data_IF_915602970211
#
_entry.id   IF_915602970211
#
_cell.length_a   1.000
_cell.length_b   1.000
_cell.length_c   1.000
_cell.angle_alpha   90.00
_cell.angle_beta   90.00
_cell.angle_gamma   90.00
#
_symmetry.space_group_name_H-M   'P 1'
#
loop_
_entity.id
_entity.type
_entity.pdbx_description
1 polymer ?
#
# COMPACT_ATOMS: atom_id res chain seq x y z
N UNK A 1 -1.26 -1.90 -23.79
CA UNK A 1 -2.86 -1.72 -23.71
C UNK A 1 -3.33 -0.10 -24.51
N UNK A 2 -2.86 0.79 -23.80
CA UNK A 2 -3.23 1.60 -24.22
C UNK A 2 -2.98 1.70 -26.09
N UNK A 3 -1.85 1.56 -26.60
CA UNK A 3 -1.81 1.60 -27.95
C UNK A 3 -2.72 0.61 -28.81
N UNK A 4 -3.23 -0.07 -27.89
CA UNK A 4 -4.35 -1.40 -28.71
C UNK A 4 -5.87 -0.93 -28.13
N UNK A 5 -5.98 0.61 -27.94
CA UNK A 5 -7.36 1.35 -27.71
C UNK A 5 -7.87 0.75 -26.73
N UNK A 6 -7.29 0.06 -25.44
CA UNK A 6 -7.58 -0.14 -23.82
C UNK A 6 -7.30 1.04 -23.14
N UNK A 7 -8.55 1.30 -21.90
CA UNK A 7 -8.51 2.55 -20.84
C UNK A 7 -7.44 2.37 -20.00
N UNK A 8 -7.51 3.37 -19.40
CA UNK A 8 -6.45 3.50 -18.40
C UNK A 8 -6.74 2.11 -16.64
N UNK A 9 -7.60 1.97 -17.14
CA UNK A 9 -8.17 0.76 -16.19
C UNK A 9 -7.59 -0.79 -17.21
N UNK A 10 -7.56 -0.64 -18.45
CA UNK A 10 -7.07 -2.39 -18.97
C UNK A 10 -5.68 -2.25 -18.98
N UNK A 11 -4.61 -0.70 -18.86
CA UNK A 11 -3.61 -0.61 -18.39
C UNK A 11 -3.19 -1.35 -17.63
N UNK A 12 -3.64 -0.38 -16.37
CA UNK A 12 -3.54 -1.05 -14.87
C UNK A 12 -3.64 -2.30 -14.46
N UNK A 13 -4.74 -2.81 -14.73
CA UNK A 13 -4.50 -4.24 -14.94
C UNK A 13 -3.41 -4.65 -15.27
N UNK A 14 -3.21 -4.54 -16.37
CA UNK A 14 -1.87 -5.49 -16.93
C UNK A 14 -0.94 -5.15 -16.15
N UNK A 15 -0.63 -4.26 -16.30
CA UNK A 15 0.99 -3.62 -15.26
C UNK A 15 0.79 -4.39 -14.16
N UNK A 16 -0.33 -4.34 -13.00
CA UNK A 16 -0.63 -4.73 -11.86
C UNK A 16 -0.06 -6.11 -12.43
N UNK A 17 -0.74 -6.84 -13.14
CA UNK A 17 -0.52 -8.68 -12.89
C UNK A 17 0.70 -8.72 -13.82
N UNK A 18 1.48 -7.83 -14.60
CA UNK A 18 2.33 -8.47 -15.07
C UNK A 18 3.55 -8.33 -13.73
N UNK A 19 3.16 -7.39 -12.83
CA UNK A 19 4.43 -7.07 -11.19
C UNK A 19 3.83 -8.00 -10.53
N UNK A 20 2.53 -8.40 -10.59
CA UNK A 20 2.38 -9.94 -9.53
C UNK A 20 2.87 -10.97 -9.68
N UNK A 21 3.04 -10.91 -10.87
CA UNK A 21 4.68 -12.31 -11.56
C UNK A 21 5.71 -11.96 -11.24
N UNK A 22 6.35 -10.95 -11.78
CA UNK A 22 7.47 -10.25 -11.60
C UNK A 22 8.13 -9.77 -10.67
N UNK A 23 7.11 -9.55 -9.70
CA UNK A 23 7.68 -8.64 -8.45
C UNK A 23 7.48 -9.37 -6.90
N UNK A 24 6.79 -10.34 -7.00
CA UNK A 24 5.92 -11.16 -5.89
C UNK A 24 6.87 -11.27 -4.14
N UNK A 25 7.89 -10.03 -4.39
CA UNK A 25 8.28 -9.68 -2.95
C UNK A 25 7.57 -8.45 -2.52
N UNK A 26 6.81 -7.75 -3.05
CA UNK A 26 6.19 -6.39 -3.92
C UNK A 26 4.81 -6.52 -3.11
N UNK A 27 4.11 -7.90 -4.32
CA UNK A 27 2.76 -7.82 -4.55
C UNK A 27 2.88 -8.65 -5.12
N UNK A 28 1.61 -9.44 -4.92
CA UNK A 28 1.02 -10.66 -5.81
C UNK A 28 -0.19 -10.66 -5.90
N UNK A 29 -0.69 -11.72 -6.65
CA UNK A 29 -2.27 -12.21 -6.42
C UNK A 29 -3.01 -12.76 -5.80
N UNK A 30 -2.20 -12.86 -4.83
CA UNK A 30 -2.76 -13.29 -3.30
C UNK A 30 -2.79 -12.59 -2.18
N UNK A 31 -2.66 -11.09 -3.06
CA UNK A 31 -2.55 -9.93 -2.18
C UNK A 31 -3.50 -8.84 -1.90
N UNK A 32 -3.47 -7.91 -1.73
CA UNK A 32 -4.72 -6.78 -1.49
C UNK A 32 -4.46 -5.49 -2.63
N UNK A 33 -5.51 -4.88 -2.66
CA UNK A 33 -5.60 -4.07 -3.74
C UNK A 33 -6.73 -2.98 -3.52
N UNK A 34 -6.44 -1.44 -3.57
CA UNK A 34 -6.86 -0.28 -3.61
C UNK A 34 -6.76 0.29 -5.29
N UNK A 35 -8.08 0.91 -5.21
CA UNK A 35 -7.89 2.04 -6.58
C UNK A 35 -8.44 3.25 -6.19
N UNK A 36 -8.16 4.46 -7.13
CA UNK A 36 -9.03 5.34 -7.41
C UNK A 36 -9.21 5.58 -8.76
N UNK A 37 -10.69 5.77 -9.74
CA UNK A 37 -10.33 6.19 -10.88
C UNK A 37 -11.07 7.65 -11.15
N UNK A 38 -10.71 8.46 -11.69
CA UNK A 38 -11.38 9.35 -12.53
C UNK A 38 -12.00 9.00 -14.00
N UNK A 39 -12.73 9.17 -14.41
CA UNK A 39 -13.77 9.32 -15.64
C UNK A 39 -13.76 9.78 -16.64
N UNK A 40 -13.76 11.48 -15.80
CA UNK A 40 -13.89 12.72 -16.53
C UNK A 40 -15.16 13.39 -15.49
N UNK A 41 -16.47 12.83 -14.75
CA UNK A 41 -17.22 13.17 -14.29
C UNK A 41 -17.18 13.45 -13.23
N UNK A 42 -16.24 14.35 -12.56
CA UNK A 42 -16.18 14.99 -10.99
C UNK A 42 -15.75 14.31 -10.02
N UNK A 43 -16.66 13.45 -9.23
CA UNK A 43 -16.25 12.84 -8.15
C UNK A 43 -15.21 11.29 -8.61
N UNK A 44 -14.08 11.16 -8.37
CA UNK A 44 -13.24 9.79 -8.53
C UNK A 44 -13.99 8.81 -7.99
N UNK A 45 -14.39 7.66 -8.90
CA UNK A 45 -14.82 6.48 -8.30
C UNK A 45 -13.58 5.76 -7.05
N UNK A 46 -13.73 5.27 -5.91
CA UNK A 46 -13.32 4.65 -4.85
C UNK A 46 -12.89 2.97 -5.03
N UNK A 47 -12.38 2.25 -5.38
CA UNK A 47 -12.59 0.68 -5.19
C UNK A 47 -11.57 -0.08 -4.29
N UNK A 48 -12.26 -0.77 -2.96
CA UNK A 48 -11.70 -1.44 -1.91
C UNK A 48 -11.54 -2.56 -2.33
N UNK A 49 -10.71 -3.25 -2.30
CA UNK A 49 -10.26 -5.13 -2.74
C UNK A 49 -9.10 -5.38 -1.97
N UNK A 50 -9.45 -4.85 -0.33
CA UNK A 50 -8.20 -5.05 0.80
C UNK A 50 -8.36 -6.70 1.20
N UNK A 51 -9.62 -7.29 0.63
CA UNK A 51 -9.92 -8.59 1.28
C UNK A 51 -10.79 -8.64 2.83
N UNK A 52 -10.79 -10.03 3.13
CA UNK A 52 -11.75 -9.93 4.51
C UNK A 52 -11.38 -11.18 5.58
N UNK A 53 -11.18 -11.35 6.72
CA UNK A 53 -10.76 -12.42 7.50
C UNK A 53 -11.56 -13.32 6.92
N UNK A 54 -11.58 -14.95 7.19
CA UNK A 54 -12.30 -15.72 7.53
C UNK A 54 -13.47 -15.51 7.94
N UNK A 55 -14.28 -16.68 7.67
CA UNK A 55 -15.66 -16.76 8.74
C UNK A 55 -15.00 -17.83 10.34
N UNK A 56 -14.35 -18.41 9.94
CA UNK A 56 -13.58 -19.05 10.76
C UNK A 56 -12.42 -18.23 12.00
N UNK A 57 -12.43 -16.72 11.93
CA UNK A 57 -11.78 -16.10 12.74
C UNK A 57 -11.92 -16.31 14.01
N UNK A 58 -11.32 -16.22 14.96
CA UNK A 58 -11.16 -16.31 16.32
C UNK A 58 -10.03 -15.92 17.73
N UNK A 59 -10.51 -14.83 17.61
CA UNK A 59 -9.39 -13.59 18.54
C UNK A 59 -8.87 -14.65 20.08
N UNK A 60 -10.20 -14.97 20.46
CA UNK A 60 -10.05 -15.62 21.71
C UNK A 60 -8.87 -17.26 21.86
N UNK A 61 -9.32 -17.71 20.68
CA UNK A 61 -8.04 -19.06 20.09
C UNK A 61 -6.20 -18.62 20.14
N UNK A 62 -6.29 -17.00 19.36
CA UNK A 62 -4.76 -16.90 19.07
C UNK A 62 -4.91 -16.28 20.43
N UNK A 63 -5.47 -15.13 21.53
CA UNK A 63 -5.16 -14.96 23.11
C UNK A 63 -4.98 -16.20 23.88
N UNK A 64 -5.54 -16.98 23.78
CA UNK A 64 -5.55 -18.70 24.52
C UNK A 64 -3.97 -18.94 24.33
N UNK A 65 -3.43 -18.93 23.02
CA UNK A 65 -2.34 -19.54 22.69
C UNK A 65 -1.07 -18.24 23.31
N UNK A 66 -1.36 -17.51 24.15
CA UNK A 66 -0.47 -16.27 24.19
C UNK A 66 0.00 -15.27 23.13
N UNK A 67 -0.77 -15.23 22.44
CA UNK A 67 -0.91 -14.10 21.22
C UNK A 67 -0.78 -12.90 22.21
N UNK A 68 -0.70 -11.59 22.14
CA UNK A 68 -1.06 -10.31 22.41
C UNK A 68 -1.00 -9.27 20.94
N UNK A 69 -0.39 -9.91 19.66
CA UNK A 69 -0.84 -9.59 18.72
C UNK A 69 -0.95 -10.61 17.25
N UNK A 70 -1.54 -9.84 16.30
CA UNK A 70 -1.42 -10.89 14.93
C UNK A 70 -0.36 -11.27 14.94
N UNK A 71 0.18 -12.57 14.44
CA UNK A 71 1.45 -13.17 14.05
C UNK A 71 1.54 -12.84 13.08
N UNK A 72 2.95 -12.35 12.39
CA UNK A 72 3.48 -11.81 11.68
C UNK A 72 3.89 -12.64 10.11
N UNK A 73 4.32 -14.17 10.52
CA UNK A 73 4.73 -14.89 9.05
C UNK A 73 4.27 -16.41 9.63
N UNK A 74 4.51 -17.60 8.60
CA UNK A 74 3.84 -18.94 9.05
C UNK A 74 2.24 -18.88 9.80
N UNK A 75 1.98 -17.72 9.74
CA UNK A 75 0.58 -18.16 10.35
C UNK A 75 -0.77 -17.78 9.27
N UNK A 76 -1.76 -18.79 9.02
CA UNK A 76 -2.92 -18.47 8.03
C UNK A 76 -3.64 -17.27 8.57
N UNK A 77 -3.95 -17.41 9.89
CA UNK A 77 -4.63 -16.13 10.82
C UNK A 77 -4.33 -15.24 10.19
N UNK A 78 -3.40 -14.29 9.97
CA UNK A 78 -2.73 -13.44 9.30
C UNK A 78 -3.02 -12.69 7.88
N UNK A 79 -3.71 -13.73 6.99
CA UNK A 79 -3.93 -13.92 5.55
C UNK A 79 -5.59 -13.51 5.31
N UNK A 80 -6.04 -12.50 5.32
CA UNK A 80 -7.52 -12.43 4.85
C UNK A 80 -7.84 -13.01 3.31
N UNK A 81 -9.13 -13.39 3.11
CA UNK A 81 -8.93 -14.07 1.57
C UNK A 81 -8.47 -13.03 0.35
N UNK A 82 -7.54 -12.94 0.11
CA UNK A 82 -6.79 -11.90 -1.03
C UNK A 82 -7.87 -11.23 -1.78
N UNK A 83 -7.73 -9.88 -2.68
CA UNK A 83 -8.86 -8.99 -2.82
C UNK A 83 -8.29 -9.05 -3.93
N UNK A 84 -7.42 -9.18 -4.49
CA UNK A 84 -6.14 -8.68 -5.50
C UNK A 84 -6.87 -8.77 -6.60
N UNK A 85 -7.28 -10.09 -6.98
CA UNK A 85 -8.18 -10.55 -8.25
C UNK A 85 -9.16 -10.08 -8.70
N UNK A 86 -10.39 -9.67 -7.28
CA UNK A 86 -11.60 -9.17 -7.26
C UNK A 86 -11.42 -7.79 -7.55
N UNK A 87 -10.63 -7.05 -7.23
CA UNK A 87 -10.28 -5.47 -7.55
C UNK A 87 -9.90 -5.72 -8.94
N UNK A 88 -8.97 -6.19 -10.06
CA UNK A 88 -9.05 -6.49 -11.31
C UNK A 88 -10.29 -6.63 -12.09
N UNK A 89 -11.44 -6.95 -11.84
CA UNK A 89 -12.42 -8.23 -11.97
C UNK A 89 -13.12 -6.66 -12.45
N UNK A 90 -13.62 -5.88 -10.66
CA UNK A 90 -14.33 -5.10 -10.54
C UNK A 90 -13.73 -3.94 -11.64
N UNK A 91 -12.48 -3.60 -11.49
CA UNK A 91 -12.12 -2.28 -12.37
C UNK A 91 -12.46 -2.49 -13.95
N UNK A 92 -11.59 -4.03 -14.21
CA UNK A 92 -12.10 -4.22 -15.85
C UNK A 92 -13.64 -3.92 -16.16
N UNK A 93 -14.76 -4.99 -15.47
CA UNK A 93 -15.98 -5.12 -15.61
C UNK A 93 -16.73 -3.37 -15.68
N UNK A 94 -15.96 -2.92 -15.02
CA UNK A 94 -16.59 -1.04 -15.26
C UNK A 94 -16.07 -0.16 -16.05
N UNK A 95 -14.63 -0.17 -16.36
CA UNK A 95 -13.95 0.67 -17.03
C UNK A 95 -12.78 -0.12 -18.11
N UNK A 96 -12.64 -1.42 -18.52
CA UNK A 96 -12.46 -2.25 -18.93
C UNK A 96 -12.97 -1.39 -20.35
N UNK A 97 -11.80 -1.71 -21.77
CA UNK A 97 -12.00 -2.13 -23.22
C UNK A 97 -11.86 -2.98 -23.94
N UNK A 98 -11.11 -3.61 -23.16
CA UNK A 98 -9.88 -5.03 -24.02
C UNK A 98 -10.96 -5.99 -23.15
N UNK A 99 -10.64 -7.42 -24.11
CA UNK A 99 -11.43 -8.45 -23.55
C UNK A 99 -10.06 -8.78 -22.07
N UNK A 100 -10.54 -9.13 -21.21
CA UNK A 100 -9.39 -9.42 -20.12
C UNK A 100 -8.69 -10.66 -20.29
N UNK A 101 -8.73 -11.44 -21.63
CA UNK A 101 -7.73 -12.70 -21.42
C UNK A 101 -6.37 -11.54 -22.68
N UNK A 102 -7.12 -10.36 -23.28
CA UNK A 102 -5.60 -9.61 -23.66
C UNK A 102 -5.14 -8.74 -22.45
N UNK A 103 -5.74 -8.40 -21.48
CA UNK A 103 -5.40 -7.47 -20.81
C UNK A 103 -4.19 -8.45 -19.88
N UNK A 104 -4.64 -9.85 -19.56
CA UNK A 104 -3.46 -10.86 -18.73
C UNK A 104 -2.51 -11.81 -19.55
N UNK A 105 -2.78 -11.61 -20.35
CA UNK A 105 -1.96 -12.25 -21.39
C UNK A 105 -0.62 -12.08 -21.08
N UNK A 106 0.05 -10.62 -20.85
CA UNK A 106 1.50 -10.39 -20.32
C UNK A 106 2.25 -10.91 -19.60
N UNK A 107 0.89 -10.92 -18.28
CA UNK A 107 1.23 -11.89 -17.08
C UNK A 107 1.33 -13.50 -17.47
N UNK A 108 0.23 -13.84 -18.15
CA UNK A 108 0.43 -15.16 -18.34
C UNK A 108 1.90 -15.63 -19.33
N UNK A 109 2.33 -15.20 -19.98
CA UNK A 109 3.44 -14.91 -20.61
C UNK A 109 4.81 -14.78 -19.79
N UNK A 110 4.80 -14.41 -19.24
CA UNK A 110 6.24 -14.21 -18.06
C UNK A 110 5.93 -14.91 -16.87
N UNK A 111 4.40 -15.40 -16.49
CA UNK A 111 4.65 -16.25 -15.46
C UNK A 111 5.35 -18.29 -16.49
N UNK A 112 4.59 -18.18 -17.65
CA UNK A 112 5.16 -19.65 -18.60
C UNK A 112 6.14 -19.71 -18.76
N UNK A 113 6.25 -18.29 -19.50
CA UNK A 113 8.11 -18.92 -20.36
C UNK A 113 8.96 -18.33 -19.37
N UNK A 114 9.09 -17.48 -18.31
CA UNK A 114 9.97 -17.32 -16.81
C UNK A 114 10.58 -15.51 -17.34
N UNK A 115 10.97 -15.32 -16.26
CA UNK A 115 11.18 -13.71 -16.09
C UNK A 115 12.73 -13.60 -15.09
N UNK A 116 13.42 -12.53 -15.66
CA UNK A 116 15.05 -12.53 -14.61
C UNK A 116 14.72 -12.12 -13.01
N UNK A 117 15.04 -12.69 -12.30
CA UNK A 117 15.00 -12.41 -10.85
C UNK A 117 15.35 -11.03 -10.75
N UNK A 118 14.95 -9.95 -9.75
CA UNK A 118 15.62 -8.55 -10.40
C UNK A 118 16.48 -8.69 -8.87
N UNK A 119 17.64 -7.73 -8.77
CA UNK A 119 18.32 -7.29 -7.85
C UNK A 119 17.55 -7.14 -6.18
N UNK A 120 16.26 -6.54 -6.62
CA UNK A 120 15.48 -6.23 -5.22
C UNK A 120 15.06 -7.44 -4.71
N UNK A 121 14.77 -8.65 -5.67
CA UNK A 121 14.20 -10.12 -4.99
C UNK A 121 15.28 -10.86 -4.72
N UNK A 122 16.21 -10.71 -4.83
CA UNK A 122 17.42 -11.81 -4.48
C UNK A 122 17.79 -11.97 -3.30
N UNK A 123 17.66 -10.65 -2.27
CA UNK A 123 18.05 -10.76 -0.80
C UNK A 123 16.67 -11.91 -0.51
N UNK A 124 15.57 -11.87 -0.72
CA UNK A 124 14.24 -12.84 -0.35
C UNK A 124 15.02 -14.39 -0.50
N UNK A 125 15.25 -14.67 -2.10
CA UNK A 125 14.99 -15.99 -2.22
C UNK A 125 15.88 -17.14 -1.52
N UNK A 126 17.03 -16.94 -0.97
CA UNK A 126 17.16 -17.57 0.35
C UNK A 126 16.03 -17.63 1.38
N UNK A 127 15.31 -16.86 1.69
CA UNK A 127 13.93 -17.41 2.57
C UNK A 127 13.13 -18.68 1.54
N UNK A 128 12.76 -18.10 0.47
CA UNK A 128 11.60 -18.27 -0.16
C UNK A 128 11.33 -19.65 -0.38
N UNK A 129 13.11 -19.54 -0.85
CA UNK A 129 13.59 -21.24 -2.20
C UNK A 129 12.81 -22.63 -1.28
N UNK A 130 13.10 -22.78 -0.15
CA UNK A 130 12.48 -23.79 0.40
C UNK A 130 10.86 -24.03 0.53
N UNK A 131 10.69 -23.06 0.06
CA UNK A 131 8.94 -22.83 0.79
C UNK A 131 8.08 -22.80 -0.73
N UNK A 132 8.82 -22.53 -2.07
CA UNK A 132 7.83 -22.59 -3.15
C UNK A 132 9.06 -23.02 -3.67
N UNK A 133 8.65 -24.07 -4.98
CA UNK A 133 9.24 -24.64 -6.31
C UNK A 133 9.74 -23.62 -7.14
N UNK A 134 9.33 -22.67 -7.59
CA UNK A 134 8.96 -21.37 -8.60
C UNK A 134 10.39 -21.09 -8.18
N UNK A 135 10.88 -20.84 -6.71
CA UNK A 135 12.17 -20.06 -6.62
C UNK A 135 13.37 -20.95 -6.48
N UNK A 136 13.14 -22.21 -6.03
CA UNK A 136 14.45 -23.24 -5.70
C UNK A 136 15.40 -23.27 -6.02
N UNK A 137 15.57 -22.65 -7.80
CA UNK A 137 16.83 -22.82 -8.40
C UNK A 137 17.33 -21.40 -8.50
N UNK A 138 16.80 -20.46 -8.47
CA UNK A 138 16.97 -18.87 -8.48
C UNK A 138 17.78 -18.66 -7.10
N UNK A 139 19.56 -17.62 -7.85
CA UNK A 139 20.30 -17.16 -6.18
C UNK A 139 20.82 -15.83 -6.53
N UNK A 140 20.97 -15.30 -7.92
CA UNK A 140 21.33 -14.32 -8.44
C UNK A 140 20.46 -13.56 -9.20
N UNK A 141 20.88 -12.02 -9.86
CA UNK A 141 19.63 -11.11 -10.35
C UNK A 141 20.02 -12.07 -11.72
N UNK A 142 19.34 -12.05 -12.30
CA UNK A 142 19.31 -12.23 -14.09
C UNK A 142 18.66 -13.85 -13.58
N UNK A 143 19.01 -14.66 -13.24
CA UNK A 143 18.19 -16.58 -13.31
C UNK A 143 16.46 -16.28 -13.47
N UNK A 144 16.60 -17.32 -14.26
CA UNK A 144 14.98 -17.40 -14.76
C UNK A 144 14.51 -17.75 -13.98
N UNK A 145 13.01 -17.73 -13.55
CA UNK A 145 11.90 -17.93 -12.47
C UNK A 145 10.96 -18.02 -13.55
N UNK A 146 10.39 -19.33 -13.41
CA UNK A 146 8.72 -19.58 -14.37
C UNK A 146 7.82 -19.93 -12.79
N UNK A 147 6.99 -20.00 -13.08
CA UNK A 147 5.55 -19.66 -12.04
C UNK A 147 4.66 -20.29 -12.66
N UNK A 148 4.53 -21.92 -12.96
CA UNK A 148 3.58 -22.18 -14.13
C UNK A 148 2.05 -22.42 -13.19
N UNK A 149 2.14 -22.16 -12.07
CA UNK A 149 0.44 -22.42 -11.17
C UNK A 149 0.14 -21.18 -11.12
N UNK A 150 0.94 -19.95 -11.17
CA UNK A 150 0.43 -18.51 -11.44
C UNK A 150 0.30 -18.49 -12.62
N UNK A 151 0.42 -19.17 -13.69
CA UNK A 151 0.09 -19.35 -15.18
C UNK A 151 -1.37 -19.65 -15.14
N UNK A 152 -1.68 -20.96 -14.80
CA UNK A 152 -3.14 -21.23 -14.99
C UNK A 152 -4.39 -20.60 -13.73
N UNK A 153 -3.69 -20.10 -12.45
CA UNK A 153 -4.47 -19.30 -11.94
C UNK A 153 -5.03 -18.19 -12.43
N UNK A 154 -4.19 -17.53 -13.34
CA UNK A 154 -4.53 -16.25 -14.18
C UNK A 154 -5.21 -16.63 -15.40
N UNK A 155 -5.01 -17.37 -16.41
CA UNK A 155 -5.75 -18.53 -17.45
C UNK A 155 -7.05 -18.82 -16.48
N UNK A 156 -7.18 -19.11 -15.67
CA UNK A 156 -8.36 -19.55 -14.90
C UNK A 156 -9.42 -17.93 -14.55
N UNK A 157 -8.78 -16.84 -14.63
CA UNK A 157 -9.04 -15.69 -13.90
C UNK A 157 -10.00 -15.24 -15.18
N UNK A 158 -9.04 -15.49 -16.05
CA UNK A 158 -9.77 -15.27 -17.81
C UNK A 158 -11.28 -15.66 -17.77
N UNK A 159 -11.79 -16.87 -17.21
CA UNK A 159 -13.18 -17.25 -17.44
C UNK A 159 -14.02 -16.97 -16.02
N UNK A 160 -13.69 -16.12 -14.87
CA UNK A 160 -14.56 -15.48 -14.09
C UNK A 160 -13.81 -15.76 -13.33
N UNK A 161 -14.49 -15.29 -12.25
CA UNK A 161 -13.97 -14.99 -10.70
C UNK A 161 -14.00 -16.70 -10.25
N UNK A 162 -15.17 -17.05 -10.39
CA UNK A 162 -15.11 -18.85 -9.57
C UNK A 162 -13.95 -19.40 -10.49
N UNK A 163 -13.65 -19.38 -11.84
CA UNK A 163 -12.42 -19.98 -12.12
C UNK A 163 -11.79 -20.05 -11.22
N UNK A 164 -11.21 -18.96 -10.30
CA UNK A 164 -9.63 -18.43 -9.70
C UNK A 164 -10.22 -18.73 -8.15
N UNK A 165 -11.23 -18.38 -6.96
CA UNK A 165 -11.64 -18.27 -5.85
C UNK A 165 -12.42 -19.77 -5.99
N UNK A 166 -13.10 -20.45 -6.69
CA UNK A 166 -13.67 -21.75 -6.71
C UNK A 166 -12.47 -22.67 -7.02
N UNK A 167 -11.71 -22.88 -8.20
CA UNK A 167 -10.87 -23.56 -8.97
C UNK A 167 -9.60 -23.67 -7.76
N UNK A 168 -8.29 -24.11 -8.31
CA UNK A 168 -7.17 -24.86 -8.34
C UNK A 168 -6.59 -23.81 -7.32
N UNK A 169 -6.50 -22.41 -7.13
CA UNK A 169 -6.09 -21.66 -6.24
C UNK A 169 -7.07 -21.99 -4.85
N UNK A 170 -8.72 -21.66 -5.06
CA UNK A 170 -9.36 -21.66 -3.90
C UNK A 170 -9.69 -22.94 -3.14
N UNK A 171 -9.46 -23.83 -3.69
CA UNK A 171 -9.29 -25.35 -2.91
C UNK A 171 -7.92 -25.38 -2.43
N UNK A 172 -7.14 -25.03 -2.79
CA UNK A 172 -5.25 -24.67 -2.60
C UNK A 172 -5.62 -23.98 -1.06
N UNK A 173 -6.48 -22.86 -1.18
CA UNK A 173 -6.74 -21.49 0.01
C UNK A 173 -7.27 -22.23 1.31
N UNK A 174 -8.27 -23.64 0.62
CA UNK A 174 -9.46 -23.96 1.43
C UNK A 174 -8.31 -25.08 2.66
N UNK A 175 -7.51 -25.63 1.42
CA UNK A 175 -6.51 -26.61 2.12
C UNK A 175 -5.41 -26.36 3.12
N UNK A 176 -4.89 -25.14 3.05
CA UNK A 176 -4.07 -24.26 3.74
C UNK A 176 -4.79 -23.38 5.21
N UNK A 177 -6.34 -23.35 5.14
CA UNK A 177 -6.55 -22.54 5.54
C UNK A 177 -6.61 -23.03 7.01
N UNK A 178 -7.02 -24.65 7.06
CA UNK A 178 -7.36 -25.13 8.63
C UNK A 178 -8.45 -24.50 8.94
N UNK A 179 -9.43 -24.56 8.31
CA UNK A 179 -10.75 -23.98 8.89
C UNK A 179 -10.74 -22.45 9.29
N UNK A 180 -10.04 -21.72 8.64
CA UNK A 180 -9.92 -20.58 8.98
C UNK A 180 -10.96 -19.66 7.89
N UNK A 181 -11.16 -20.41 6.79
CA UNK A 181 -12.05 -19.83 5.59
C UNK A 181 -12.79 -20.93 5.68
N UNK A 182 -14.29 -20.78 4.57
CA UNK A 182 -15.48 -21.58 4.09
C UNK A 182 -15.29 -21.38 2.04
N UNK A 183 -15.95 -22.10 1.85
CA UNK A 183 -16.09 -21.94 0.24
C UNK A 183 -17.35 -20.72 0.24
N UNK A 184 -18.37 -20.29 1.37
CA UNK A 184 -18.69 -19.17 1.13
C UNK A 184 -17.91 -17.67 1.41
N UNK A 185 -16.93 -17.96 1.98
CA UNK A 185 -15.64 -16.53 2.16
C UNK A 185 -14.92 -16.55 1.00
N UNK A 186 -14.80 -17.89 0.04
CA UNK A 186 -14.02 -17.58 -1.56
C UNK A 186 -15.40 -16.99 -2.39
N UNK A 187 -16.76 -18.01 -2.19
CA UNK A 187 -18.01 -17.53 -2.87
C UNK A 187 -18.16 -16.06 -3.29
N UNK A 188 -17.72 -15.33 -1.92
CA UNK A 188 -18.24 -13.90 -1.65
C UNK A 188 -17.60 -13.16 -2.35
N UNK A 189 -17.35 -12.18 -2.70
CA UNK A 189 -16.46 -10.86 -3.70
C UNK A 189 -15.95 -9.91 -2.52
N UNK A 190 -14.63 -9.79 -2.70
CA UNK A 190 -14.04 -8.88 -1.81
C UNK A 190 -13.64 -7.60 -2.28
N UNK A 191 -14.37 -7.20 -3.35
CA UNK A 191 -14.07 -5.82 -3.99
C UNK A 191 -15.48 -4.85 -4.13
N UNK A 192 -15.04 -3.85 -2.83
CA UNK A 192 -16.11 -2.87 -2.61
C UNK A 192 -16.16 -1.66 -3.37
N UNK A 193 -16.82 -1.17 -4.30
CA UNK A 193 -17.29 0.16 -4.42
C UNK A 193 -17.53 1.45 -3.47
N UNK A 194 -16.51 2.34 -2.83
CA UNK A 194 -16.92 2.93 -1.72
C UNK A 194 -17.24 4.37 -1.92
N UNK A 195 -17.22 5.43 -1.70
CA UNK A 195 -17.52 6.47 -1.54
C UNK A 195 -15.70 7.20 -1.18
N UNK A 196 -15.05 8.03 -1.83
CA UNK A 196 -13.46 8.72 -1.56
C UNK A 196 -14.03 9.56 -0.50
N UNK A 197 -12.93 9.55 0.10
CA UNK A 197 -12.53 10.84 0.79
C UNK A 197 -11.91 12.04 0.04
N UNK A 198 -12.23 13.27 0.75
CA UNK A 198 -11.96 14.27 0.06
C UNK A 198 -11.87 15.62 1.14
N UNK A 199 -10.47 16.75 0.65
CA UNK A 199 -10.41 17.32 1.18
C UNK A 199 -9.88 18.65 0.19
N UNK A 200 -10.34 19.75 0.78
CA UNK A 200 -9.42 20.99 -0.58
C UNK A 200 -8.42 21.35 0.26
N UNK A 201 -7.46 21.55 -0.45
CA UNK A 201 -5.89 22.42 0.22
C UNK A 201 -5.06 22.96 -1.23
N UNK A 202 -4.46 23.71 -0.34
CA UNK A 202 -3.60 25.01 -1.36
C UNK A 202 -4.60 24.60 -2.65
N UNK A 203 -6.02 24.97 -2.75
CA UNK A 203 -6.28 25.23 -4.04
C UNK A 203 -7.14 23.90 -4.52
N UNK A 204 -6.86 22.59 -4.57
CA UNK A 204 -7.11 21.74 -5.27
C UNK A 204 -8.01 20.63 -3.98
N UNK A 205 -8.17 20.12 -5.07
CA UNK A 205 -9.03 18.39 -4.14
C UNK A 205 -8.41 17.79 -4.30
N UNK A 206 -8.35 17.21 -3.20
CA UNK A 206 -7.33 15.77 -2.73
C UNK A 206 -8.25 14.85 -2.76
N UNK A 207 -8.56 13.98 -2.89
CA UNK A 207 -9.26 12.73 -2.92
C UNK A 207 -8.08 11.50 -2.55
N UNK A 208 -8.62 10.72 -1.66
CA UNK A 208 -8.55 9.12 -1.50
C UNK A 208 -9.38 8.58 -1.08
N UNK A 209 -8.79 7.02 -0.57
CA UNK A 209 -9.73 6.38 -0.23
C UNK A 209 -10.18 6.27 1.18
N UNK A 210 -10.96 5.75 1.84
CA UNK A 210 -11.80 6.30 3.46
C UNK A 210 -11.28 4.86 4.01
N UNK A 211 -11.58 4.65 5.42
CA UNK A 211 -10.88 3.76 6.24
C UNK A 211 -11.84 2.36 5.41
N UNK A 212 -11.19 1.01 5.78
CA UNK A 212 -10.13 1.02 6.46
C UNK A 212 -8.31 1.43 5.99
N UNK A 213 -8.67 2.21 4.91
CA UNK A 213 -7.15 2.66 4.52
C UNK A 213 -6.98 4.16 5.44
N UNK A 214 -5.63 4.23 5.69
CA UNK A 214 -5.07 5.54 6.30
C UNK A 214 -5.31 6.59 5.16
N UNK A 215 -5.47 6.22 4.07
CA UNK A 215 -5.74 8.32 3.19
C UNK A 215 -6.09 9.18 4.21
N UNK A 216 -6.57 8.96 5.08
CA UNK A 216 -7.10 10.42 5.74
C UNK A 216 -6.26 11.02 6.90
N UNK A 217 -4.63 10.31 6.90
CA UNK A 217 -3.44 11.23 7.01
C UNK A 217 -2.96 11.70 6.65
N UNK A 218 -3.01 11.86 4.95
CA UNK A 218 -2.85 12.77 4.29
C UNK A 218 -3.80 13.92 4.40
N UNK A 219 -4.94 13.54 3.96
CA UNK A 219 -6.13 14.82 3.96
C UNK A 219 -5.61 15.56 5.01
N UNK A 220 -5.29 15.09 6.64
CA UNK A 220 -5.42 16.02 7.35
C UNK A 220 -4.14 16.68 7.63
N UNK A 221 -3.02 15.85 7.56
CA UNK A 221 -1.65 16.46 7.39
C UNK A 221 -1.50 17.35 6.20
N UNK A 222 -2.47 17.51 4.86
CA UNK A 222 -2.05 18.69 4.18
C UNK A 222 -2.89 19.81 4.47
N UNK A 223 -4.10 19.59 5.49
CA UNK A 223 -5.13 20.70 6.08
C UNK A 223 -4.46 21.78 7.20
N UNK A 224 -3.53 20.47 7.81
CA UNK A 224 -2.33 21.54 8.78
C UNK A 224 -1.34 22.12 8.09
N UNK A 225 -0.60 21.25 7.10
CA UNK A 225 0.07 22.78 6.55
C UNK A 225 -0.21 23.27 5.73
N UNK A 226 -1.70 23.50 5.31
CA UNK A 226 -2.25 24.48 4.19
C UNK A 226 -2.26 25.80 5.21
N UNK A 227 -1.87 25.64 6.69
CA UNK A 227 -2.02 27.08 7.41
C UNK A 227 -0.31 27.23 8.36
N UNK A 228 0.81 26.89 7.49
CA UNK A 228 2.01 27.04 8.33
C UNK A 228 2.54 27.80 7.19
N UNK A 229 3.36 28.86 7.53
CA UNK A 229 3.94 29.34 6.82
C UNK A 229 5.74 28.89 6.35
N UNK A 230 4.85 27.86 5.09
CA UNK A 230 6.06 27.37 4.76
C UNK A 230 7.14 28.44 4.09
N UNK A 231 8.67 27.69 4.10
CA UNK A 231 9.57 28.35 3.35
C UNK A 231 9.28 28.11 1.79
N UNK A 232 9.90 29.23 1.61
CA UNK A 232 9.57 29.43 -0.48
C UNK A 232 10.45 28.08 -0.75
N UNK A 233 11.79 27.72 -0.67
CA UNK A 233 12.32 27.07 -0.51
C UNK A 233 11.93 25.37 -0.04
N UNK A 234 12.02 24.42 -0.62
CA UNK A 234 11.74 23.26 0.21
C UNK A 234 12.85 22.75 0.22
N UNK A 235 14.13 23.24 0.47
CA UNK A 235 15.03 22.12 0.75
C UNK A 235 15.71 23.35 2.06
N UNK A 236 14.79 24.14 2.32
CA UNK A 236 15.28 23.98 4.00
C UNK A 236 14.88 23.83 5.05
N UNK A 237 15.71 23.67 6.22
CA UNK A 237 15.07 22.38 7.49
C UNK A 237 13.66 22.61 8.05
N UNK A 238 13.47 24.39 8.12
CA UNK A 238 12.23 24.70 8.57
C UNK A 238 11.10 23.73 7.83
N UNK A 239 11.00 23.85 6.51
CA UNK A 239 10.16 23.40 5.15
C UNK A 239 9.86 21.39 5.93
N UNK A 240 11.08 21.13 5.77
CA UNK A 240 11.16 19.60 6.55
C UNK A 240 10.40 19.40 7.89
N UNK A 241 10.96 20.26 9.09
CA UNK A 241 10.66 20.23 10.02
C UNK A 241 9.26 20.39 10.28
N UNK A 242 8.52 21.77 9.72
CA UNK A 242 6.83 21.48 9.74
C UNK A 242 6.14 20.66 9.36
N UNK A 243 6.57 19.72 8.15
CA UNK A 243 5.97 18.67 7.32
C UNK A 243 5.78 17.60 8.16
N UNK A 244 7.10 17.11 9.06
CA UNK A 244 7.29 16.16 9.86
C UNK A 244 6.09 16.52 11.00
N UNK A 245 6.06 17.70 11.62
CA UNK A 245 5.49 17.92 12.83
C UNK A 245 3.60 17.85 12.23
N UNK A 246 3.26 18.13 11.10
CA UNK A 246 2.23 18.14 10.29
C UNK A 246 1.75 16.74 10.66
N UNK A 247 2.78 16.06 10.07
CA UNK A 247 2.59 14.31 9.82
C UNK A 247 2.36 13.63 11.03
N UNK A 248 3.07 14.21 12.19
CA UNK A 248 3.29 13.49 13.53
C UNK A 248 1.84 13.74 14.11
N UNK A 249 1.22 14.93 14.18
CA UNK A 249 0.24 15.27 14.21
C UNK A 249 -1.30 14.50 13.93
N UNK A 250 -1.09 14.80 12.54
CA UNK A 250 -2.02 13.53 11.81
C UNK A 250 -2.28 12.46 12.53
N UNK A 251 -1.17 12.03 12.71
CA UNK A 251 -1.06 10.05 12.88
C UNK A 251 -1.43 10.05 14.17
N UNK A 252 -0.90 10.84 15.27
CA UNK A 252 -0.66 10.36 16.68
C UNK A 252 -1.96 9.25 17.18
N UNK A 253 -3.09 9.90 16.55
CA UNK A 253 -4.01 9.12 17.39
C UNK A 253 -4.79 7.71 16.21
N UNK A 254 -3.75 7.53 15.98
CA UNK A 254 -4.34 6.43 14.44
C UNK A 254 -4.95 5.31 14.77
N UNK A 255 -4.60 4.68 16.08
CA UNK A 255 -4.61 3.36 16.41
C UNK A 255 -5.89 3.12 17.12
N UNK A 256 -6.15 4.40 17.16
CA UNK A 256 -7.80 4.87 17.83
C UNK A 256 -9.06 5.08 16.75
N UNK A 257 -8.62 5.46 15.58
CA UNK A 257 -9.10 6.17 14.68
C UNK A 257 -9.55 5.00 13.23
N UNK A 258 -8.33 4.34 13.35
CA UNK A 258 -8.41 3.23 12.13
C UNK A 258 -9.03 2.61 12.07
N UNK A 259 -9.94 1.70 11.78
CA UNK A 259 -11.24 0.80 11.47
C UNK A 259 -11.84 0.73 10.31
N UNK A 260 -12.18 -0.36 9.85
CA UNK A 260 -13.48 -0.57 8.82
C UNK A 260 -14.70 -0.03 9.00
N UNK A 261 -15.14 1.19 8.43
CA UNK A 261 -16.23 1.97 8.54
C UNK A 261 -15.93 2.89 9.62
N UNK A 262 -14.86 3.12 10.00
CA UNK A 262 -14.50 4.34 11.07
C UNK A 262 -15.20 6.00 10.18
N UNK A 263 -15.66 6.86 10.78
CA UNK A 263 -15.57 7.88 10.45
C UNK A 263 -14.91 8.61 11.00
N UNK A 264 -14.38 9.81 9.70
CA UNK A 264 -12.65 10.70 9.98
C UNK A 264 -13.30 11.83 10.06
N UNK A 265 -14.54 12.54 10.15
CA UNK A 265 -14.61 13.96 9.87
C UNK A 265 -14.41 14.72 10.85
N UNK A 266 -14.62 13.97 12.33
CA UNK A 266 -14.04 15.10 13.24
C UNK A 266 -12.81 15.24 13.50
N UNK A 267 -12.04 14.24 12.99
CA UNK A 267 -11.03 13.98 12.45
C UNK A 267 -10.17 15.16 11.75
N UNK A 268 -10.70 15.08 10.59
CA UNK A 268 -10.42 16.00 9.40
C UNK A 268 -10.72 17.66 10.07
N UNK A 269 -11.42 17.49 10.77
CA UNK A 269 -11.98 18.77 10.99
C UNK A 269 -11.22 19.52 12.86
N UNK A 270 -10.38 18.53 12.84
CA UNK A 270 -9.80 19.41 14.09
C UNK A 270 -8.52 19.72 13.29
N UNK A 271 -7.71 19.75 12.66
CA UNK A 271 -6.84 20.30 11.67
C UNK A 271 -6.13 21.89 12.40
N UNK A 272 -6.75 22.21 11.85
CA UNK A 272 -6.54 24.07 12.76
C UNK A 272 -5.93 23.90 14.13
N UNK A 273 -6.90 23.36 14.89
CA UNK A 273 -6.66 22.80 16.12
C UNK A 273 -5.15 22.05 16.36
N UNK A 274 -4.74 21.18 15.76
CA UNK A 274 -3.48 20.43 15.78
C UNK A 274 -2.45 21.55 15.08
N UNK A 275 -2.98 21.97 14.36
CA UNK A 275 -1.84 23.22 13.78
C UNK A 275 -1.38 24.14 14.69
N UNK A 276 -2.31 24.16 15.62
CA UNK A 276 -1.70 24.98 16.64
C UNK A 276 -0.70 24.86 17.87
N UNK A 277 -0.43 23.27 17.64
CA UNK A 277 0.44 22.66 18.28
C UNK A 277 1.53 22.79 17.82
N UNK A 278 1.91 23.09 16.83
CA UNK A 278 3.26 22.99 16.06
C UNK A 278 3.81 24.24 16.39
N UNK A 279 4.56 23.88 17.17
CA UNK A 279 6.08 25.27 17.05
C UNK A 279 7.55 24.88 16.27
N UNK A 280 7.82 26.72 15.38
CA UNK A 280 8.69 26.32 14.29
C UNK A 280 10.33 26.10 14.94
N UNK A 281 10.50 26.00 16.19
CA UNK A 281 11.47 25.82 17.06
C UNK A 281 12.02 24.50 17.88
N UNK A 282 10.34 23.79 17.96
CA UNK A 282 10.89 22.41 18.98
C UNK A 282 9.47 21.23 18.70
N UNK A 283 9.80 20.43 18.83
CA UNK A 283 8.77 19.23 18.88
C UNK A 283 7.76 19.39 19.69
N UNK A 284 6.68 19.13 19.24
CA UNK A 284 4.98 18.61 19.67
C UNK A 284 5.45 17.63 20.34
N UNK A 285 4.57 17.92 21.51
CA UNK A 285 4.87 16.70 22.84
C UNK A 285 3.65 15.94 22.35
N UNK A 286 3.52 14.72 21.21
CA UNK A 286 2.57 14.08 21.07
C UNK A 286 3.16 12.56 20.59
N UNK A 287 1.80 11.92 21.03
CA UNK A 287 2.63 10.02 20.41
C UNK A 287 3.21 10.20 18.96
N UNK A 288 4.84 9.15 18.67
CA UNK A 288 5.11 9.49 17.71
C UNK A 288 4.18 7.83 16.53
N UNK A 289 4.58 8.11 15.29
CA UNK A 289 4.80 7.00 14.55
C UNK A 289 5.70 6.86 13.07
N UNK A 290 6.02 5.53 13.50
CA UNK A 290 7.19 4.80 12.28
C UNK A 290 6.92 4.33 11.57
N UNK A 291 7.17 3.89 10.44
CA UNK A 291 6.93 3.05 9.41
C UNK A 291 8.24 2.26 8.47
N UNK A 292 7.50 1.57 8.15
CA UNK A 292 8.35 0.41 7.05
C UNK A 292 7.26 -0.60 6.42
N UNK A 293 7.23 -1.57 5.17
CA UNK A 293 6.28 -1.94 4.45
C UNK A 293 6.46 -2.17 2.77
N UNK A 294 6.68 -3.37 2.26
CA UNK A 294 6.66 -3.54 0.81
C UNK A 294 5.04 -3.26 0.64
N UNK A 295 5.43 -2.64 -0.76
CA UNK A 295 4.31 -2.24 -1.85
C UNK A 295 4.42 -1.93 -3.41
N UNK A 296 3.81 -2.25 -4.33
CA UNK A 296 3.45 -1.99 -5.92
C UNK A 296 2.61 -0.24 -5.95
N UNK A 297 3.18 0.30 -6.22
CA UNK A 297 2.20 1.40 -6.83
C UNK A 297 2.42 1.43 -7.99
N UNK A 298 1.40 2.11 -9.12
CA UNK A 298 1.38 2.53 -9.87
C UNK A 298 -0.07 3.27 -10.56
N UNK A 299 0.18 4.28 -11.53
CA UNK A 299 -0.54 5.24 -12.19
C UNK A 299 -0.88 4.66 -13.88
N UNK A 300 -1.42 4.95 -14.35
CA UNK A 300 -2.36 5.13 -15.93
C UNK A 300 -3.15 6.58 -15.74
N UNK A 301 -2.99 7.28 -16.93
CA UNK A 301 -3.80 8.09 -17.84
C UNK A 301 -3.48 7.71 -19.36
N UNK A 302 -5.24 7.72 -19.65
CA UNK A 302 -5.67 7.53 -21.10
C UNK A 302 -6.00 8.92 -22.13
N UNK A 303 -5.79 8.68 -23.58
CA UNK A 303 -6.31 9.53 -24.02
C UNK A 303 -7.62 10.70 -23.86
N UNK A 304 -8.63 9.63 -23.14
CA UNK A 304 -9.57 9.93 -23.15
C UNK A 304 -9.29 11.09 -21.95
N UNK A 305 -8.79 10.89 -20.73
CA UNK A 305 -8.58 11.70 -19.40
C UNK A 305 -8.69 10.83 -18.59
N UNK A 306 -9.04 9.46 -18.42
CA UNK A 306 -9.30 8.51 -17.30
C UNK A 306 -8.09 8.37 -16.97
N UNK A 307 -8.05 8.57 -15.34
CA UNK A 307 -6.80 8.35 -14.99
C UNK A 307 -7.43 7.35 -13.72
N UNK A 308 -6.03 6.19 -13.70
CA UNK A 308 -5.97 5.70 -12.41
C UNK A 308 -4.92 5.15 -11.21
N UNK A 309 -5.11 5.57 -9.96
CA UNK A 309 -4.65 5.41 -9.05
C UNK A 309 -4.55 4.16 -8.24
N UNK A 310 -3.74 2.89 -8.18
CA UNK A 310 -3.54 1.92 -8.24
C UNK A 310 -2.65 1.37 -7.53
N UNK A 311 -3.03 0.44 -6.09
CA UNK A 311 -1.22 0.10 -5.49
C UNK A 311 -2.28 -1.36 -4.70
N UNK A 312 -1.19 -1.79 -4.60
CA UNK A 312 -1.17 -3.12 -4.07
C UNK A 312 -0.23 -4.08 -3.13
N UNK A 313 -0.09 -4.91 -2.74
CA UNK A 313 0.51 -5.21 -1.53
C UNK A 313 0.56 -6.67 -1.44
N UNK A 314 1.60 -7.06 -1.00
CA UNK A 314 1.65 -8.24 0.12
C UNK A 314 1.91 -7.97 1.29
N UNK A 315 1.65 -6.41 1.69
CA UNK A 315 2.00 -6.05 3.25
C UNK A 315 3.68 -6.24 3.81
N UNK A 316 3.94 -7.17 4.03
CA UNK A 316 5.31 -7.54 4.51
C UNK A 316 5.75 -8.25 2.65
N UNK A 317 7.30 -8.27 2.87
CA UNK A 317 8.58 -9.05 1.80
C UNK A 317 7.56 -10.55 1.69
N UNK A 318 7.14 -10.83 0.17
CA UNK A 318 6.34 -11.90 0.27
C UNK A 318 5.28 -12.59 1.23
N UNK A 319 4.62 -11.11 1.82
CA UNK A 319 3.38 -11.89 2.75
C UNK A 319 4.07 -12.55 4.24
N UNK A 320 3.17 -13.67 4.22
CA UNK A 320 3.05 -14.58 5.33
C UNK A 320 4.11 -15.61 5.12
N UNK A 321 4.86 -15.01 3.94
CA UNK A 321 5.82 -16.84 3.57
C UNK A 321 4.75 -18.06 3.78
N UNK A 322 3.25 -17.78 3.64
CA UNK A 322 2.75 -19.24 3.29
C UNK A 322 2.64 -19.06 1.60
N UNK A 323 2.97 -20.03 0.77
CA UNK A 323 2.37 -20.25 -0.64
C UNK A 323 1.40 -21.37 -0.89
N UNK A 324 0.28 -21.15 -1.25
CA UNK A 324 -1.08 -22.03 -2.20
C UNK A 324 0.00 -22.92 -2.79
N UNK A 325 -0.18 -24.27 -1.96
CA UNK A 325 0.56 -25.44 -2.79
C UNK A 325 0.62 -25.96 -4.09
N UNK A 326 -0.83 -25.32 -4.59
CA UNK A 326 -1.33 -25.76 -6.21
C UNK A 326 -0.71 -24.90 -7.11
N UNK A 327 -0.96 -23.36 -6.85
CA UNK A 327 -0.67 -22.53 -8.04
C UNK A 327 0.95 -21.22 -7.36
N UNK A 328 1.86 -22.05 -6.49
CA UNK A 328 2.49 -20.77 -5.89
C UNK A 328 2.10 -19.86 -5.61
N UNK A 329 1.51 -19.49 -5.49
CA UNK A 329 0.73 -18.01 -5.14
C UNK A 329 1.00 -18.09 -3.44
N UNK A 330 2.19 -16.86 -3.28
CA UNK A 330 1.89 -16.51 -2.44
C UNK A 330 1.19 -15.05 -1.61
N UNK A 331 0.55 -15.60 0.00
CA UNK A 331 -0.42 -15.39 0.33
C UNK A 331 0.43 -14.01 1.20
N UNK A 332 -0.54 -12.90 1.53
CA UNK A 332 -0.60 -11.62 2.02
C UNK A 332 -0.31 -12.33 3.17
N UNK A 333 0.00 -11.17 4.53
CA UNK A 333 0.13 -11.01 5.71
C UNK A 333 -0.89 -9.89 6.10
N UNK A 334 -1.93 -9.27 5.26
CA UNK A 334 -2.20 -7.90 5.67
C UNK A 334 -3.26 -8.13 7.15
N UNK A 335 -3.47 -9.05 7.55
CA UNK A 335 -4.39 -9.19 8.83
C UNK A 335 -3.38 -9.40 10.16
N UNK A 336 -2.06 -8.94 9.93
CA UNK A 336 -1.27 -8.06 11.44
C UNK A 336 -2.01 -6.93 11.06
N UNK A 337 -2.77 -5.89 10.66
CA UNK A 337 -3.20 -4.60 10.94
C UNK A 337 -4.60 -5.04 12.14
N UNK A 338 -5.36 -5.90 12.73
CA UNK A 338 -5.92 -6.48 13.14
C UNK A 338 -5.28 -5.72 14.94
N UNK A 339 -6.45 -6.00 15.42
CA UNK A 339 -6.38 -5.68 17.41
C UNK A 339 -6.21 -6.94 17.88
N UNK A 340 -5.92 -7.59 18.53
CA UNK A 340 -5.89 -8.38 19.75
C UNK A 340 -6.49 -8.37 21.26
N UNK A 341 -6.65 -6.56 20.98
CA UNK A 341 -7.56 -5.83 22.74
C UNK A 341 -9.14 -6.36 22.40
N UNK A 342 -9.18 -6.89 23.44
CA UNK A 342 -11.37 -7.36 23.59
C UNK A 342 -11.95 -5.78 23.15
N UNK A 343 -12.68 -5.89 22.25
CA UNK A 343 -13.73 -4.99 21.92
C UNK A 343 -13.03 -3.77 21.56
N UNK A 344 -12.04 -3.88 21.12
CA UNK A 344 -10.86 -2.52 20.20
C UNK A 344 -11.80 -2.85 18.47
N UNK A 345 -12.14 -2.03 18.07
CA UNK A 345 -13.23 -1.34 17.00
C UNK A 345 -12.61 -2.41 15.46
N UNK A 346 -10.95 -2.17 15.66
CA UNK A 346 -10.43 -3.08 14.76
C UNK A 346 -9.65 -4.45 15.08
N UNK A 347 -10.78 -5.14 16.04
CA UNK A 347 -10.47 -6.55 16.71
C UNK A 347 -10.70 -7.49 15.53
N UNK A 348 -9.46 -8.34 15.43
CA UNK A 348 -9.36 -9.81 14.72
C UNK A 348 -11.16 -10.15 14.80
N UNK A 349 -11.35 -10.64 13.73
CA UNK A 349 -12.60 -11.39 14.30
C UNK A 349 -13.24 -11.87 12.53
N UNK A 350 -14.95 -12.80 12.41
CA UNK A 350 -14.92 -12.89 10.70
C UNK A 350 -15.34 -11.95 10.17
N UNK A 351 -15.28 -12.04 8.76
CA UNK A 351 -15.36 -11.64 8.30
C UNK A 351 -15.12 -9.56 8.19
N UNK A 352 -14.05 -9.29 8.60
CA UNK A 352 -13.80 -7.91 8.49
C UNK A 352 -12.79 -7.44 7.75
N UNK A 353 -12.67 -6.48 7.89
CA UNK A 353 -11.37 -5.61 6.72
C UNK A 353 -10.54 -5.20 7.75
N UNK A 354 -9.27 -5.45 7.61
CA UNK A 354 -7.87 -5.20 8.68
C UNK A 354 -7.83 -3.89 8.41
N UNK A 355 -7.29 -3.02 9.33
CA UNK A 355 -6.77 -2.01 9.16
C UNK A 355 -5.43 -1.74 8.42
N UNK A 356 -5.14 -0.56 7.16
CA UNK A 356 -4.89 -0.84 5.79
C UNK A 356 -3.92 0.22 6.03
N UNK A 357 -2.15 0.38 4.97
CA UNK A 357 -1.35 1.45 5.14
C UNK A 357 -1.58 1.70 3.61
N UNK A 358 -2.17 0.94 2.57
CA UNK A 358 -2.18 1.85 1.19
C UNK A 358 -3.19 2.93 1.11
N UNK A 359 -2.60 4.11 0.56
CA UNK A 359 -2.84 5.22 -0.06
C UNK A 359 -2.89 5.55 -1.53
N UNK A 360 -3.76 4.80 -2.24
CA UNK A 360 -3.83 5.97 -3.72
C UNK A 360 -4.39 7.29 -3.70
N UNK A 361 -4.08 8.08 -4.56
CA UNK A 361 -4.52 9.49 -4.19
C UNK A 361 -4.51 9.92 -5.85
N UNK A 362 -5.68 10.70 -5.83
CA UNK A 362 -6.11 12.00 -7.13
C UNK A 362 -6.13 13.53 -6.72
N UNK A 363 -5.71 14.43 -7.35
CA UNK A 363 -6.18 15.68 -7.36
C UNK A 363 -6.30 16.01 -8.28
N UNK A 364 -7.59 16.81 -8.42
CA UNK A 364 -8.56 17.77 -8.96
C UNK A 364 -8.26 19.37 -9.07
N UNK A 365 -8.56 20.13 -10.16
CA UNK A 365 -8.68 21.27 -10.17
C UNK A 365 -9.83 21.82 -9.08
N UNK A 366 -9.90 22.95 -9.51
CA UNK A 366 -11.60 23.82 -8.64
C UNK A 366 -12.51 23.54 -9.97
N UNK A 367 -12.54 23.36 -10.79
CA UNK A 367 -13.27 22.95 -12.03
C UNK A 367 -13.72 21.40 -12.20
N UNK A 368 -12.83 20.91 -11.52
CA UNK A 368 -13.29 19.59 -11.02
C UNK A 368 -12.70 18.42 -12.13
N UNK A 369 -11.34 19.11 -12.81
CA UNK A 369 -10.75 18.39 -13.89
C UNK A 369 -9.58 17.64 -13.23
N UNK A 370 -9.06 16.68 -13.69
CA UNK A 370 -8.02 15.80 -13.34
C UNK A 370 -6.57 16.51 -13.31
N UNK A 371 -6.20 16.88 -12.54
CA UNK A 371 -4.61 17.59 -12.26
C UNK A 371 -3.53 16.59 -12.19
N UNK A 372 -3.58 15.79 -10.89
CA UNK A 372 -2.63 14.75 -10.86
C UNK A 372 -3.04 12.86 -10.52
N UNK A 373 -2.08 12.21 -10.94
CA UNK A 373 -2.44 10.80 -10.47
C UNK A 373 -1.07 10.86 -9.41
N UNK A 374 -1.29 10.51 -8.52
CA UNK A 374 -0.20 10.14 -7.34
C UNK A 374 -0.39 9.13 -6.73
N UNK A 375 0.67 8.23 -6.06
CA UNK A 375 0.91 7.11 -4.82
C UNK A 375 2.41 6.87 -4.86
N UNK A 376 2.75 5.95 -3.46
CA UNK A 376 3.75 6.04 -3.72
C UNK A 376 3.89 4.37 -2.77
N UNK A 377 4.86 3.77 -2.56
CA UNK A 377 5.51 2.77 -1.89
C UNK A 377 5.72 3.05 -0.38
N UNK A 378 6.04 2.36 0.62
CA UNK A 378 6.02 2.27 1.90
C UNK A 378 5.70 1.85 3.33
N UNK A 379 4.46 1.10 3.22
CA UNK A 379 3.45 0.95 4.18
C UNK A 379 3.11 2.35 4.77
N UNK A 380 3.60 2.77 5.97
CA UNK A 380 3.24 3.40 6.91
C UNK A 380 3.77 4.79 6.60
N UNK A 381 4.80 5.35 6.14
CA UNK A 381 5.20 6.31 5.47
C UNK A 381 4.57 6.70 4.24
N UNK A 382 3.65 5.95 3.55
CA UNK A 382 2.66 6.17 2.49
C UNK A 382 2.45 7.36 2.40
N UNK A 383 1.47 8.13 3.40
CA UNK A 383 0.82 9.88 3.93
C UNK A 383 2.00 11.33 3.56
N UNK A 384 3.24 10.46 4.51
CA UNK A 384 4.35 10.82 4.96
C UNK A 384 4.94 11.41 3.07
N UNK A 385 5.22 10.67 2.66
CA UNK A 385 5.44 10.68 1.25
C UNK A 385 4.96 11.55 0.43
N UNK A 386 3.80 11.28 0.32
CA UNK A 386 2.33 12.14 -0.30
C UNK A 386 2.39 13.07 -0.35
N UNK A 387 2.66 13.67 1.22
CA UNK A 387 2.23 15.04 1.66
C UNK A 387 3.75 15.97 1.27
N UNK A 388 5.15 15.60 1.16
CA UNK A 388 6.23 16.17 0.67
C UNK A 388 6.03 16.23 -1.30
N UNK A 389 5.41 15.14 -1.45
CA UNK A 389 5.65 15.20 -3.43
C UNK A 389 4.26 16.25 -3.38
N UNK A 390 2.92 16.18 -3.01
CA UNK A 390 1.70 17.55 -3.21
C UNK A 390 2.26 18.73 -2.87
N UNK A 391 3.21 19.32 -1.71
CA UNK A 391 3.45 20.25 -1.70
C UNK A 391 4.32 20.49 -2.40
N UNK A 392 5.36 20.02 -2.64
CA UNK A 392 6.64 20.33 -3.95
C UNK A 392 5.33 20.74 -5.10
N UNK A 393 4.24 19.73 -5.87
CA UNK A 393 3.74 19.89 -6.71
C UNK A 393 2.48 21.21 -6.97
N UNK A 394 2.13 21.31 -5.70
CA UNK A 394 0.88 22.32 -5.50
C UNK A 394 1.16 23.26 -4.74
N UNK A 395 2.19 24.20 -4.24
CA UNK A 395 2.72 25.24 -3.81
C UNK A 395 3.85 25.58 -4.06
N UNK A 396 5.01 24.74 -4.23
CA UNK A 396 6.26 25.37 -5.33
C UNK A 396 6.30 24.58 -6.47
N UNK A 397 5.37 24.86 -7.38
CA UNK A 397 4.97 24.38 -8.69
C UNK A 397 6.11 23.47 -9.49
N UNK A 398 6.85 22.43 -9.11
CA UNK A 398 7.69 21.35 -9.45
C UNK A 398 7.10 20.64 -10.35
N UNK A 399 7.64 20.30 -11.14
CA UNK A 399 7.29 19.11 -12.16
C UNK A 399 6.98 17.68 -11.41
N UNK A 400 6.80 17.12 -11.63
CA UNK A 400 6.39 15.47 -11.30
C UNK A 400 7.88 14.84 -11.57
N UNK A 401 8.75 15.24 -12.08
CA UNK A 401 10.36 14.63 -11.74
C UNK A 401 11.31 15.21 -10.87
N UNK A 402 10.93 16.45 -10.93
CA UNK A 402 11.65 17.61 -9.72
C UNK A 402 11.24 17.11 -8.39
N UNK A 403 9.51 16.88 -7.97
CA UNK A 403 8.99 16.71 -7.24
C UNK A 403 9.75 15.31 -6.07
N UNK A 404 8.77 13.99 -7.38
CA UNK A 404 9.54 13.04 -7.13
C UNK A 404 11.55 12.61 -6.91
N UNK A 405 12.28 13.24 -7.19
CA UNK A 405 14.13 13.61 -7.32
C UNK A 405 14.03 13.85 -6.44
N UNK A 406 13.52 14.74 -5.80
CA UNK A 406 13.70 15.82 -4.39
C UNK A 406 13.80 14.87 -3.17
N UNK A 407 14.99 14.94 -2.59
CA UNK A 407 15.15 14.12 -1.07
C UNK A 407 13.79 14.26 -0.73
N UNK A 408 13.86 12.82 0.32
CA UNK A 408 12.67 12.76 1.55
C UNK A 408 13.06 12.30 2.68
N UNK A 409 11.91 12.57 3.43
CA UNK A 409 12.20 12.28 4.70
C UNK A 409 11.08 10.61 5.35
N UNK A 410 10.75 10.33 6.11
CA UNK A 410 10.20 9.15 6.47
C UNK A 410 10.52 9.56 8.01
N UNK A 411 9.32 9.36 9.43
CA UNK A 411 8.90 9.04 10.60
C UNK A 411 9.45 7.33 10.53
N UNK A 412 10.43 7.03 10.90
CA UNK A 412 10.52 5.31 11.23
C UNK A 412 10.80 5.22 13.07
N UNK A 413 11.56 3.33 12.88
CA UNK A 413 11.46 3.26 14.17
C UNK A 413 11.69 1.77 14.21
N UNK A 414 12.17 1.04 15.11
CA UNK A 414 13.17 -0.15 15.53
C UNK A 414 12.27 -1.19 15.59
N UNK A 415 10.58 -1.20 14.51
CA UNK A 415 10.40 -1.93 14.35
C UNK A 415 9.89 -3.08 12.54
N UNK A 416 9.29 -3.82 12.73
CA UNK A 416 8.92 -4.54 11.55
C UNK A 416 7.87 -3.63 10.48
N UNK A 417 7.73 -2.42 10.67
CA UNK A 417 6.93 -2.00 9.90
C UNK A 417 5.89 -1.69 10.26
N UNK A 418 5.32 -2.84 10.92
CA UNK A 418 3.83 -3.04 11.25
C UNK A 418 3.79 -2.87 12.94
N UNK A 419 5.06 -3.16 13.64
CA UNK A 419 5.14 -2.83 15.02
C UNK A 419 5.27 -1.37 15.42
N UNK A 420 5.47 -0.56 14.89
CA UNK A 420 6.07 0.63 15.09
C UNK A 420 4.61 1.55 15.54
N UNK A 421 3.64 1.42 15.52
CA UNK A 421 2.75 2.19 16.40
C UNK A 421 2.70 1.54 17.80
N UNK A 422 3.43 1.23 18.14
CA UNK A 422 3.44 0.65 19.71
C UNK A 422 4.51 0.90 20.59
N UNK A 423 5.50 1.74 19.95
CA UNK A 423 6.78 1.88 20.58
C UNK A 423 7.35 3.47 20.41
N UNK A 424 6.36 4.25 20.88
CA UNK A 424 6.02 5.71 20.37
C UNK A 424 7.77 6.39 20.89
N UNK A 425 8.64 6.24 21.39
CA UNK A 425 9.16 6.69 22.25
C UNK A 425 10.77 6.67 21.52
N UNK A 426 10.48 5.64 19.95
CA UNK A 426 11.51 5.29 19.21
C UNK A 426 11.74 6.01 18.01
N UNK A 427 10.89 6.67 17.95
CA UNK A 427 10.96 7.31 16.38
C UNK A 427 11.76 8.35 16.20
N UNK A 428 12.19 7.89 15.03
CA UNK A 428 13.68 8.40 14.11
C UNK A 428 13.53 9.24 13.04
N UNK A 429 13.49 10.55 12.51
CA UNK A 429 13.16 10.74 11.36
C UNK A 429 14.44 10.40 10.57
N UNK A 430 14.00 8.91 9.39
CA UNK A 430 15.05 9.10 8.38
C UNK A 430 15.02 9.74 7.02
N UNK A 431 15.87 10.36 6.70
CA UNK A 431 16.40 11.31 5.15
C UNK A 431 17.01 10.38 4.40
N UNK A 432 16.38 10.53 3.22
CA UNK A 432 17.76 10.25 2.27
C UNK A 432 19.15 10.96 1.86
N UNK A 433 19.84 10.27 1.27
CA UNK A 433 21.58 10.70 1.67
C UNK A 433 21.50 12.33 1.21
N UNK A 434 21.05 12.66 0.06
CA UNK A 434 20.83 14.29 -0.48
C UNK A 434 20.30 15.05 0.01
N UNK A 435 19.77 14.78 1.55
CA UNK A 435 19.18 15.33 2.20
C UNK A 435 19.49 15.87 3.55
N UNK A 436 20.80 15.80 3.21
CA UNK A 436 21.97 15.92 4.65
C UNK A 436 21.58 17.69 5.22
N UNK A 437 21.65 18.75 4.30
CA UNK A 437 21.05 18.99 5.12
C UNK A 437 20.07 19.82 5.83
N UNK A 438 18.78 18.86 5.72
CA UNK A 438 17.49 18.91 6.79
C UNK A 438 18.23 18.00 7.87
N UNK A 439 19.15 17.22 8.20
CA UNK A 439 19.43 16.96 9.46
C UNK A 439 19.48 17.87 10.60
N UNK A 440 19.95 19.28 10.41
CA UNK A 440 20.42 20.48 11.66
C UNK A 440 19.34 20.61 12.05
N UNK A 441 18.31 20.53 11.53
CA UNK A 441 16.68 21.73 12.31
C UNK A 441 15.91 20.12 13.78
N UNK A 442 16.07 18.93 12.61
CA UNK A 442 15.47 17.72 13.37
C UNK A 442 16.51 17.43 15.10
N UNK A 443 17.50 18.11 15.12
CA UNK A 443 18.50 18.28 16.54
C UNK A 443 18.26 18.62 17.68
N UNK A 444 16.83 19.10 17.95
CA UNK A 444 16.51 19.10 19.65
C UNK A 444 16.41 17.76 20.05
N UNK A 445 17.06 16.39 18.94
CA UNK A 445 17.04 15.08 20.02
C UNK A 445 18.33 14.96 19.71
N UNK A 446 19.14 14.20 20.39
CA UNK A 446 20.35 13.62 20.65
C UNK A 446 20.32 12.81 19.49
N UNK A 447 21.43 12.57 18.04
CA UNK A 447 21.58 11.95 17.11
C UNK A 447 22.24 10.60 17.53
N UNK A 448 21.71 9.23 17.60
CA UNK A 448 22.41 8.04 17.56
C UNK A 448 21.83 7.53 16.08
N UNK A 449 22.54 7.63 15.00
CA UNK A 449 22.75 7.27 13.66
C UNK A 449 23.47 6.02 13.35
N UNK A 450 23.21 4.85 13.20
CA UNK A 450 24.12 3.61 12.58
C UNK A 450 23.90 3.75 11.51
N UNK A 451 25.04 4.04 10.98
CA UNK A 451 25.09 4.18 9.03
C UNK A 451 25.03 3.29 8.09
N UNK A 452 23.76 2.69 7.93
CA UNK A 452 23.60 1.83 6.70
C UNK A 452 24.14 2.27 6.08
N UNK A 453 25.17 1.75 5.39
CA UNK A 453 25.51 2.17 3.94
C UNK A 453 25.09 0.70 2.56
N UNK A 454 24.81 1.83 2.09
CA UNK A 454 23.99 1.02 0.47
C UNK A 454 25.65 0.24 -0.26
N UNK A 455 25.04 -1.18 -1.03
CA UNK A 455 26.06 -1.33 -1.50
C UNK A 455 26.63 -0.50 -2.27
N UNK A 456 28.19 -0.68 -2.88
CA UNK A 456 28.37 0.21 -3.67
C UNK A 456 27.96 -0.01 -5.07
N UNK A 457 27.25 0.78 -5.94
CA UNK A 457 27.43 0.72 -7.55
C UNK A 457 27.97 0.32 -8.38
N UNK A 458 27.81 -0.67 -9.01
CA UNK A 458 29.21 -1.08 -10.24
C UNK A 458 28.87 -0.57 -11.08
N UNK A 459 30.16 -0.09 -11.32
CA UNK A 459 30.20 0.87 -12.61
C UNK A 459 30.04 0.02 -13.87
N UNK A 460 29.58 0.29 -14.79
CA UNK A 460 29.58 -0.97 -16.37
C UNK A 460 30.58 -0.22 -16.68
N UNK A 461 31.85 -1.81 -16.90
CA UNK A 461 32.69 -1.49 -17.88
C UNK A 461 32.15 -2.52 -19.20
#
# INVERSE_FOLDING_TARGET
>A
MLERGGSAADAAVAANAVLTVTSPHLCGLGGDLFALVYDGNGTPAALNASGRSGSGADPERLRAEGHDRMPHHHDIRSVPVPGCADGWLALHDRYGKLPLAEVLAPAIGHAREGFPASPLMVPGLATVGPLCEDFATARDAGDLIRRPGVARALEALTHGRDGFYLGEFGEGLLAVGGGEYTEDDLATANADWVDPLRVRAFGHDVWTMPPNSQGYLLLLALRIAEGLDLPDDPADPLWAHLLVEAARLAGHDRLDVLFEGASVDAVLDSAAARRALIDPAARATVRDLTSDGDTTYLCAVDGDGMGVSLIQSNASGFGSLIFEPRTGINLHNRGIGFSLVPGHPAEYGPRRRPPHTLVPALVTRPDGSLRSVVGTMGGDAQPQVLLQVLIRLLVHDLTPGEAIGAPRWRLAGNGTGFDTWQAPDQTVVEVEEEARGLRASASGATPSVPSRTAPPSATPT
#
